data_IF_591490064385
#
_entry.id   IF_591490064385
#
_cell.length_a   1.000
_cell.length_b   1.000
_cell.length_c   1.000
_cell.angle_alpha   90.00
_cell.angle_beta   90.00
_cell.angle_gamma   90.00
#
_symmetry.space_group_name_H-M   'P 1'
#
loop_
_entity.id
_entity.type
_entity.pdbx_description
1 polymer ?
#
# COMPACT_ATOMS: atom_id res chain seq x y z
N UNK A 1 1.79 12.96 -14.29
CA UNK A 1 2.58 12.43 -15.21
C UNK A 1 2.41 13.18 -16.32
N UNK A 2 3.86 13.50 -17.27
CA UNK A 2 3.92 13.64 -18.27
C UNK A 2 5.07 13.15 -18.97
N UNK A 3 4.34 12.30 -19.70
CA UNK A 3 5.61 10.99 -20.45
C UNK A 3 5.93 11.24 -21.64
N UNK A 4 5.71 12.82 -22.25
CA UNK A 4 6.60 12.96 -23.69
C UNK A 4 7.94 13.57 -22.70
N UNK A 5 7.86 13.97 -21.84
CA UNK A 5 9.11 14.58 -20.52
C UNK A 5 10.01 13.35 -20.05
N UNK A 6 9.59 12.39 -19.82
CA UNK A 6 10.47 11.28 -20.06
C UNK A 6 11.38 10.64 -20.89
N UNK A 7 12.78 10.19 -20.89
CA UNK A 7 13.57 9.24 -21.74
C UNK A 7 13.52 7.73 -21.43
N UNK A 8 13.14 7.71 -19.81
CA UNK A 8 13.12 5.96 -19.95
C UNK A 8 11.62 5.62 -19.64
N UNK A 9 10.57 6.63 -20.59
CA UNK A 9 9.23 6.25 -20.87
C UNK A 9 9.07 5.10 -21.48
N UNK A 10 8.44 4.39 -21.38
CA UNK A 10 7.28 3.35 -22.22
C UNK A 10 6.60 2.80 -22.30
N UNK A 11 5.89 3.22 -23.30
CA UNK A 11 4.13 3.39 -23.30
C UNK A 11 3.59 1.57 -23.50
N UNK A 12 3.02 1.09 -22.64
CA UNK A 12 2.11 0.09 -22.90
C UNK A 12 0.45 0.46 -23.44
N UNK A 13 -0.05 1.26 -22.70
CA UNK A 13 -1.84 1.66 -23.25
C UNK A 13 -2.86 0.77 -22.68
N UNK A 14 -2.74 -0.52 -22.62
CA UNK A 14 -3.40 -1.33 -21.86
C UNK A 14 -4.77 -0.65 -20.72
N UNK A 15 -5.50 -0.62 -21.54
CA UNK A 15 -6.58 0.40 -20.23
C UNK A 15 -6.57 -0.58 -18.94
N UNK A 16 -7.17 0.72 -18.08
CA UNK A 16 -7.19 0.39 -16.35
C UNK A 16 -8.13 0.64 -16.05
N UNK A 17 -8.74 0.10 -15.09
CA UNK A 17 -9.75 0.51 -14.03
C UNK A 17 -9.88 -0.25 -12.45
N UNK A 18 -10.14 0.90 -11.47
CA UNK A 18 -10.14 0.25 -10.06
C UNK A 18 -11.62 0.91 -9.87
N UNK A 19 -12.48 0.33 -9.02
CA UNK A 19 -13.50 0.59 -8.82
C UNK A 19 -13.30 0.39 -6.99
N UNK A 20 -13.43 1.77 -6.23
CA UNK A 20 -13.13 2.45 -4.84
C UNK A 20 -14.64 2.45 -4.40
N UNK A 21 -15.24 2.35 -3.10
CA UNK A 21 -16.11 2.38 -2.38
C UNK A 21 -16.94 3.69 -2.79
N UNK A 22 -16.31 4.78 -3.25
CA UNK A 22 -16.72 6.19 -3.16
C UNK A 22 -16.80 6.80 -4.54
N UNK A 23 -15.98 5.98 -5.71
CA UNK A 23 -15.73 6.43 -7.08
C UNK A 23 -15.50 5.25 -7.91
N UNK A 24 -14.76 6.21 -9.18
CA UNK A 24 -13.98 4.96 -9.80
C UNK A 24 -12.53 5.42 -9.95
N UNK A 25 -11.59 5.08 -10.57
CA UNK A 25 -10.49 5.36 -11.46
C UNK A 25 -10.16 4.66 -12.64
N UNK A 26 -10.10 5.64 -14.34
CA UNK A 26 -9.86 4.66 -15.28
C UNK A 26 -8.59 5.47 -16.23
N UNK A 27 -7.99 5.00 -16.54
CA UNK A 27 -6.89 4.80 -17.56
C UNK A 27 -6.19 4.26 -18.37
N UNK A 28 -4.92 4.20 -18.67
CA UNK A 28 -4.05 3.15 -18.96
C UNK A 28 -2.89 3.20 -18.31
N UNK A 29 -2.03 2.01 -18.54
CA UNK A 29 -0.27 1.43 -18.12
C UNK A 29 0.57 2.35 -18.91
N UNK A 30 1.10 2.21 -18.01
CA UNK A 30 2.86 3.17 -18.56
C UNK A 30 3.70 2.50 -17.62
N UNK A 31 5.18 2.32 -18.74
CA UNK A 31 6.23 1.78 -17.74
C UNK A 31 7.26 3.03 -17.60
N UNK A 32 7.90 3.52 -16.42
CA UNK A 32 9.01 4.22 -16.45
C UNK A 32 9.56 4.06 -15.21
N UNK A 33 11.13 4.92 -15.02
CA UNK A 33 11.67 4.73 -13.55
C UNK A 33 11.23 5.94 -12.79
N UNK A 34 10.65 4.80 -11.76
CA UNK A 34 9.97 5.23 -10.64
C UNK A 34 11.05 5.33 -9.15
N UNK A 35 10.83 6.64 -8.33
CA UNK A 35 11.97 7.08 -7.52
C UNK A 35 11.40 7.30 -6.14
N UNK A 36 11.61 6.38 -5.21
CA UNK A 36 10.96 6.45 -3.91
C UNK A 36 12.29 6.21 -2.89
N UNK A 37 12.11 7.26 -1.52
CA UNK A 37 13.22 7.01 -0.71
C UNK A 37 14.26 7.03 -1.13
N UNK A 38 14.98 7.84 -1.92
CA UNK A 38 16.10 7.07 -2.83
C UNK A 38 16.24 6.14 -3.36
N UNK A 39 15.64 5.20 -3.46
CA UNK A 39 15.65 4.62 -4.46
C UNK A 39 15.40 4.50 -5.69
N UNK A 40 15.67 3.99 -6.66
CA UNK A 40 15.67 3.85 -8.15
C UNK A 40 14.93 2.66 -8.23
N UNK A 41 13.67 2.44 -9.39
CA UNK A 41 12.32 1.54 -9.28
C UNK A 41 12.67 0.99 -10.95
N UNK A 42 13.31 0.60 -11.45
CA UNK A 42 13.34 0.62 -13.36
C UNK A 42 12.12 -0.31 -13.12
N UNK A 43 12.03 0.60 -14.95
CA UNK A 43 10.89 -0.16 -15.49
C UNK A 43 9.52 -0.91 -14.85
N UNK A 44 9.30 0.15 -13.95
CA UNK A 44 7.75 -0.08 -12.97
C UNK A 44 6.64 0.09 -14.14
N UNK A 45 6.04 -0.87 -14.30
CA UNK A 45 4.80 -0.12 -14.60
C UNK A 45 3.84 0.39 -13.90
N UNK A 46 3.05 1.72 -13.63
CA UNK A 46 1.80 2.23 -13.02
C UNK A 46 1.08 2.35 -13.95
N UNK A 47 -0.08 2.88 -13.46
CA UNK A 47 -1.24 3.17 -14.34
C UNK A 47 -1.06 5.12 -14.50
N UNK A 48 -1.65 5.56 -15.64
CA UNK A 48 -1.65 6.81 -15.77
C UNK A 48 -3.60 7.29 -15.31
N UNK A 49 -4.04 7.87 -14.32
CA UNK A 49 -5.61 8.32 -14.62
C UNK A 49 -5.60 9.12 -15.13
N UNK A 50 -6.89 8.93 -16.17
CA UNK A 50 -7.31 9.50 -16.82
C UNK A 50 -8.72 10.44 -16.76
N UNK A 51 -9.52 9.55 -15.48
CA UNK A 51 -10.65 9.64 -14.79
C UNK A 51 -10.57 9.53 -13.70
N UNK A 52 -11.16 10.29 -13.01
CA UNK A 52 -11.48 10.21 -11.57
C UNK A 52 -12.67 10.47 -10.88
N UNK A 53 -14.07 10.13 -11.53
CA UNK A 53 -15.25 10.26 -11.49
C UNK A 53 -15.58 10.14 -9.67
N UNK A 54 -15.89 11.53 -9.02
CA UNK A 54 -16.18 11.75 -7.86
C UNK A 54 -15.65 12.91 -7.09
N UNK A 55 -15.56 12.98 -5.46
CA UNK A 55 -14.98 13.93 -5.19
C UNK A 55 -13.37 13.20 -4.24
N UNK A 56 -13.64 11.97 -3.85
CA UNK A 56 -13.15 11.48 -3.21
C UNK A 56 -11.57 11.64 -3.45
N UNK A 57 -11.04 12.00 -4.82
CA UNK A 57 -9.58 12.22 -4.71
C UNK A 57 -9.65 13.82 -4.77
N UNK A 58 -10.20 14.79 -5.14
CA UNK A 58 -10.43 16.43 -5.62
C UNK A 58 -10.07 17.22 -4.32
N UNK A 59 -10.26 16.37 -3.18
CA UNK A 59 -10.14 17.07 -1.83
C UNK A 59 -8.72 16.43 -1.01
N UNK A 60 -8.03 15.52 -1.76
CA UNK A 60 -7.38 14.43 -1.23
C UNK A 60 -6.20 15.88 -0.89
N UNK A 61 -5.03 15.01 -0.04
CA UNK A 61 -3.92 15.44 0.72
C UNK A 61 -2.62 15.11 -0.62
N UNK A 62 -3.05 13.72 -1.46
CA UNK A 62 -2.19 13.17 -1.96
C UNK A 62 -2.53 13.09 -3.41
N UNK A 63 -1.09 13.06 -4.22
CA UNK A 63 -1.83 13.02 -5.99
C UNK A 63 -1.41 11.58 -6.45
N UNK A 64 -1.58 10.43 -5.56
CA UNK A 64 -1.58 9.13 -6.13
C UNK A 64 -1.66 8.06 -5.11
N UNK A 65 -1.81 6.68 -5.31
CA UNK A 65 -1.38 5.36 -4.12
C UNK A 65 -0.44 5.16 -4.96
N UNK A 66 0.69 4.51 -4.26
CA UNK A 66 1.17 3.15 -4.04
C UNK A 66 1.05 2.12 -3.15
N UNK A 67 0.65 1.09 -3.82
CA UNK A 67 0.19 0.01 -3.53
C UNK A 67 1.18 -0.96 -2.78
N UNK A 68 0.94 -1.34 -1.74
CA UNK A 68 1.99 -2.55 -0.90
C UNK A 68 1.58 -3.95 -0.91
N UNK A 69 0.70 -4.33 -1.31
CA UNK A 69 -0.08 -5.44 -1.29
C UNK A 69 0.40 -6.80 -1.95
N UNK A 70 0.11 -7.67 -2.14
CA UNK A 70 0.17 -8.93 -3.14
C UNK A 70 0.16 -8.62 -4.40
N UNK A 71 0.98 -9.27 -5.63
CA UNK A 71 0.19 -9.17 -6.48
C UNK A 71 -0.77 -9.85 -7.30
N UNK A 72 -1.07 -10.33 -6.38
CA UNK A 72 -3.07 -11.56 -6.86
C UNK A 72 -3.71 -10.69 -6.41
N UNK A 73 -3.92 -9.36 -5.97
CA UNK A 73 -5.07 -8.40 -5.83
C UNK A 73 -4.49 -7.27 -7.25
N UNK A 74 -3.41 -7.28 -7.27
CA UNK A 74 -3.28 -6.37 -8.83
C UNK A 74 -4.21 -6.13 -9.86
N UNK A 75 -4.54 -5.20 -10.41
CA UNK A 75 -5.24 -5.12 -11.58
C UNK A 75 -4.54 -5.46 -12.67
N UNK A 76 -4.84 -6.31 -13.85
CA UNK A 76 -3.87 -6.63 -14.84
C UNK A 76 -2.90 -7.26 -14.60
N UNK A 77 -2.44 -7.89 -13.63
CA UNK A 77 -1.54 -8.52 -12.46
C UNK A 77 -0.20 -7.96 -12.76
N UNK A 78 -0.72 -6.35 -12.29
CA UNK A 78 0.85 -5.70 -12.61
C UNK A 78 1.59 -5.73 -11.39
N UNK A 79 3.02 -5.84 -11.44
CA UNK A 79 4.14 -6.55 -10.56
C UNK A 79 4.11 -4.54 -9.65
N UNK A 80 3.91 -4.91 -8.33
CA UNK A 80 3.72 -3.87 -7.50
C UNK A 80 5.33 -3.33 -7.17
N UNK A 81 5.41 -2.14 -6.58
CA UNK A 81 6.98 -1.22 -6.28
C UNK A 81 7.84 -2.07 -5.48
N UNK A 82 7.06 -2.96 -4.15
CA UNK A 82 8.24 -3.43 -3.55
C UNK A 82 8.39 -4.77 -4.29
N UNK A 83 7.70 -5.22 -5.23
CA UNK A 83 8.40 -6.96 -5.60
C UNK A 83 9.92 -6.03 -6.22
N UNK A 84 9.55 -5.56 -7.04
CA UNK A 84 10.82 -4.40 -8.16
C UNK A 84 11.29 -4.02 -7.05
N UNK A 85 11.61 -3.49 -6.39
CA UNK A 85 12.58 -3.48 -5.12
C UNK A 85 13.26 -4.54 -4.98
N UNK A 86 12.76 -5.73 -4.32
CA UNK A 86 13.05 -6.94 -4.01
C UNK A 86 14.05 -7.38 -4.95
N UNK A 87 13.60 -7.68 -6.62
CA UNK A 87 13.63 -8.44 -7.75
C UNK A 87 15.09 -7.58 -8.18
N UNK A 88 15.21 -6.50 -7.86
CA UNK A 88 16.05 -5.49 -8.70
C UNK A 88 17.62 -5.27 -7.35
N UNK A 89 17.35 -6.18 -5.95
CA UNK A 89 18.43 -5.75 -5.11
C UNK A 89 18.94 -4.56 -4.56
N UNK A 90 17.80 -3.77 -4.17
CA UNK A 90 17.57 -2.13 -4.15
C UNK A 90 17.36 -2.30 -2.68
N UNK A 91 17.13 -3.72 -1.86
CA UNK A 91 17.05 -3.22 -0.40
C UNK A 91 17.74 -4.65 0.49
N UNK A 92 18.15 -4.79 1.36
CA UNK A 92 18.56 -5.96 1.95
C UNK A 92 17.90 -7.24 2.18
N UNK A 93 16.80 -7.05 2.40
CA UNK A 93 15.74 -7.86 3.48
C UNK A 93 14.44 -7.49 2.34
N UNK A 94 13.40 -8.49 2.30
CA UNK A 94 12.12 -8.74 2.00
C UNK A 94 11.18 -7.90 2.63
N UNK A 95 11.43 -7.10 3.54
CA UNK A 95 10.47 -6.45 4.49
C UNK A 95 10.32 -5.07 4.44
N UNK A 96 9.18 -4.51 4.48
CA UNK A 96 9.11 -3.54 4.80
C UNK A 96 8.38 -2.72 5.67
N UNK A 97 8.30 -1.65 6.94
CA UNK A 97 7.31 -1.45 7.80
C UNK A 97 7.10 0.42 8.12
N UNK A 98 6.20 0.55 8.99
CA UNK A 98 5.80 1.40 8.88
C UNK A 98 5.64 1.94 10.56
N UNK A 99 6.27 3.35 10.71
CA UNK A 99 5.82 4.04 11.72
C UNK A 99 4.86 5.46 11.65
N UNK A 100 3.46 5.38 11.87
CA UNK A 100 2.84 6.72 12.32
C UNK A 100 2.74 7.42 13.12
N UNK A 101 2.61 8.49 13.55
CA UNK A 101 2.97 9.79 14.21
C UNK A 101 1.45 9.66 14.60
N UNK A 102 0.65 9.88 15.92
CA UNK A 102 -0.35 9.63 16.46
C UNK A 102 -0.62 11.86 16.01
N UNK A 103 -1.79 11.81 15.68
CA UNK A 103 -2.05 13.46 15.41
C UNK A 103 -2.01 14.30 16.95
N UNK A 104 -1.22 15.30 16.42
CA UNK A 104 -0.85 16.04 17.82
C UNK A 104 0.89 15.49 18.61
N UNK A 105 1.15 14.39 18.37
CA UNK A 105 1.72 13.94 19.17
C UNK A 105 3.05 14.48 18.63
N UNK A 106 3.59 14.43 16.76
CA UNK A 106 5.00 14.81 16.34
C UNK A 106 4.77 15.98 15.23
N UNK A 107 5.75 16.91 14.97
CA UNK A 107 5.55 17.34 13.44
C UNK A 107 6.39 16.56 12.55
N UNK A 108 6.48 15.24 12.93
CA UNK A 108 6.70 14.33 11.55
C UNK A 108 5.57 13.04 11.77
N UNK A 109 4.67 13.14 10.75
CA UNK A 109 3.73 12.76 10.39
C UNK A 109 3.83 10.83 10.07
N UNK A 110 5.36 10.34 9.93
CA UNK A 110 5.29 9.12 10.34
C UNK A 110 6.86 8.40 9.81
N UNK A 111 7.47 7.52 9.07
CA UNK A 111 8.20 7.09 8.63
C UNK A 111 7.46 5.67 7.32
N UNK A 112 8.22 5.44 6.08
CA UNK A 112 7.92 4.10 5.85
C UNK A 112 9.27 3.68 5.91
N UNK A 113 9.91 2.79 6.13
CA UNK A 113 11.18 1.96 5.74
C UNK A 113 11.08 0.73 4.90
N UNK A 114 12.40 0.80 3.98
CA UNK A 114 11.85 -0.16 3.50
C UNK A 114 13.21 -0.94 3.20
N UNK A 115 13.20 -2.16 3.40
CA UNK A 115 14.18 -3.32 3.32
C UNK A 115 14.35 -3.74 5.33
N UNK A 116 13.58 -2.95 5.96
CA UNK A 116 13.68 -3.63 7.75
C UNK A 116 12.83 -2.47 8.24
N UNK A 117 13.12 -2.24 9.83
CA UNK A 117 12.69 -1.55 10.80
C UNK A 117 13.52 -0.88 11.92
N UNK A 118 13.07 0.41 12.23
CA UNK A 118 13.70 0.83 13.36
C UNK A 118 13.27 0.89 14.70
N UNK A 119 14.81 -0.11 15.14
CA UNK A 119 14.18 -0.60 16.31
C UNK A 119 14.36 1.08 17.83
N UNK A 120 14.11 2.02 17.17
CA UNK A 120 14.18 3.18 18.05
C UNK A 120 12.76 3.65 18.06
N UNK A 121 11.98 2.85 17.28
CA UNK A 121 10.55 3.66 16.92
C UNK A 121 9.44 2.35 17.23
N UNK A 122 9.86 1.53 18.02
CA UNK A 122 8.97 0.68 18.78
C UNK A 122 9.63 0.17 19.99
N UNK A 123 8.58 -0.45 21.15
CA UNK A 123 9.47 -0.89 22.35
C UNK A 123 8.85 -2.53 21.99
N UNK A 124 9.75 -3.22 22.97
CA UNK A 124 10.08 -4.79 23.04
C UNK A 124 10.12 -5.20 21.57
N UNK A 125 9.81 -6.06 21.96
CA UNK A 125 10.19 -7.26 20.34
C UNK A 125 8.71 -7.10 19.07
N UNK A 126 8.93 -7.31 18.15
CA UNK A 126 7.76 -7.62 17.31
C UNK A 126 7.13 -9.06 17.23
N UNK A 127 5.94 -8.80 17.02
CA UNK A 127 5.13 -10.27 17.32
C UNK A 127 4.53 -10.41 16.01
N UNK A 128 5.39 -11.65 15.25
CA UNK A 128 5.12 -12.01 14.30
C UNK A 128 3.53 -12.93 14.01
N UNK A 129 3.27 -12.79 12.80
CA UNK A 129 1.81 -13.62 12.85
C UNK A 129 1.82 -14.37 11.31
N UNK A 130 1.44 -15.56 10.53
CA UNK A 130 1.70 -15.99 9.38
C UNK A 130 0.44 -15.13 8.64
N UNK A 131 1.02 -14.65 7.32
CA UNK A 131 -0.54 -14.76 6.40
C UNK A 131 -0.71 -16.00 6.29
N UNK A 132 -2.80 -15.48 6.47
CA UNK A 132 -3.88 -16.25 6.31
C UNK A 132 -4.31 -16.86 4.78
N UNK A 133 -4.05 -15.43 4.18
CA UNK A 133 -4.74 -15.78 2.64
C UNK A 133 -3.66 -14.69 1.69
N UNK A 134 -3.07 -14.90 0.82
CA UNK A 134 -1.92 -14.04 0.00
C UNK A 134 -3.08 -13.15 -0.72
N UNK A 135 -2.98 -11.87 -0.77
CA UNK A 135 -3.79 -10.51 -1.71
C UNK A 135 -3.71 -9.84 -0.68
N UNK A 136 -4.09 -9.29 0.48
CA UNK A 136 -3.78 -8.32 1.20
C UNK A 136 -3.09 -8.87 2.30
N UNK A 137 -2.55 -7.70 3.21
CA UNK A 137 -2.05 -7.99 4.22
C UNK A 137 -2.65 -9.29 5.69
N UNK A 138 -3.05 -10.22 4.86
CA UNK A 138 -4.51 -10.94 5.84
C UNK A 138 -3.76 -11.59 7.12
N UNK A 139 -4.32 -11.59 8.21
CA UNK A 139 -3.58 -12.55 9.34
C UNK A 139 -5.19 -12.93 10.11
N UNK A 140 -5.04 -14.27 10.82
CA UNK A 140 -5.47 -14.94 11.59
C UNK A 140 -5.57 -14.09 12.96
N UNK A 141 -6.98 -13.48 14.14
CA UNK A 141 -7.02 -12.62 15.13
C UNK A 141 -7.79 -13.86 16.02
N UNK A 142 -7.03 -14.20 16.84
CA UNK A 142 -7.76 -15.25 17.95
C UNK A 142 -9.15 -14.79 18.58
N UNK A 143 -9.35 -13.42 18.93
CA UNK A 143 -10.31 -12.49 19.28
C UNK A 143 -9.91 -11.22 19.67
N UNK A 144 -11.30 -10.27 19.39
CA UNK A 144 -11.68 -8.89 19.87
C UNK A 144 -12.94 -8.45 21.00
N UNK A 145 -12.93 -8.04 21.41
CA UNK A 145 -13.37 -7.28 22.71
C UNK A 145 -13.75 -5.49 22.49
N UNK A 146 -14.82 -5.30 22.66
CA UNK A 146 -15.61 -3.97 22.21
C UNK A 146 -16.71 -3.71 23.46
N UNK A 147 -16.22 -2.37 24.27
CA UNK A 147 -16.86 -2.57 25.53
C UNK A 147 -17.61 -3.68 26.70
N UNK A 148 -16.57 -4.04 26.78
CA UNK A 148 -16.87 -5.67 27.73
C UNK A 148 -17.60 -6.70 26.93
N UNK A 149 -17.82 -6.44 25.25
CA UNK A 149 -18.71 -7.84 24.48
C UNK A 149 -17.23 -8.25 23.54
N UNK A 150 -17.34 -9.66 23.68
CA UNK A 150 -16.89 -10.40 22.32
C UNK A 150 -17.42 -10.39 21.39
N UNK A 151 -16.54 -9.82 20.21
CA UNK A 151 -16.90 -9.45 18.93
C UNK A 151 -16.61 -10.94 18.19
N UNK A 152 -15.17 -11.67 18.18
CA UNK A 152 -14.72 -12.66 17.54
C UNK A 152 -14.57 -13.76 18.10
N UNK A 153 -15.35 -14.15 19.24
CA UNK A 153 -14.59 -15.12 20.06
C UNK A 153 -14.18 -16.31 19.73
N UNK A 154 -14.35 -17.07 18.32
CA UNK A 154 -14.06 -17.98 17.87
C UNK A 154 -13.19 -17.90 16.73
N UNK A 155 -12.25 -16.51 17.05
CA UNK A 155 -11.21 -16.24 15.94
C UNK A 155 -11.96 -15.23 15.09
N UNK A 156 -11.46 -14.67 14.02
CA UNK A 156 -12.00 -13.76 12.81
C UNK A 156 -10.46 -13.81 11.98
N UNK A 157 -10.62 -13.25 10.95
CA UNK A 157 -9.62 -12.56 9.94
C UNK A 157 -9.10 -10.88 10.18
N UNK A 158 -8.19 -10.35 9.74
CA UNK A 158 -8.19 -9.27 9.97
C UNK A 158 -6.86 -8.49 8.83
N UNK A 159 -7.35 -7.41 8.30
CA UNK A 159 -6.05 -6.78 8.04
C UNK A 159 -5.11 -5.56 8.46
N UNK A 160 -3.86 -6.14 7.89
CA UNK A 160 -3.02 -4.65 8.60
C UNK A 160 -3.17 -3.93 7.05
N UNK A 161 -4.03 -2.67 6.82
CA UNK A 161 -4.41 -1.37 5.74
C UNK A 161 -3.57 -0.21 6.27
N UNK A 162 -2.72 0.19 5.78
CA UNK A 162 -2.36 1.03 6.15
C UNK A 162 -2.89 2.69 5.13
N UNK A 163 -3.52 2.40 4.00
CA UNK A 163 -4.73 2.96 2.81
C UNK A 163 -6.04 3.79 3.90
N UNK A 164 -6.24 2.77 5.30
CA UNK A 164 -7.43 3.43 6.00
C UNK A 164 -7.40 3.96 7.19
N UNK A 165 -7.77 4.66 7.24
CA UNK A 165 -7.78 5.48 8.78
C UNK A 165 -8.87 5.27 10.23
N UNK A 166 -9.44 4.14 9.62
CA UNK A 166 -10.47 3.78 10.88
C UNK A 166 -10.25 1.85 10.75
N UNK A 167 -10.85 1.41 12.03
CA UNK A 167 -11.09 0.20 12.53
C UNK A 167 -12.49 -0.44 12.02
N UNK A 168 -12.19 -0.99 11.00
CA UNK A 168 -13.65 -1.70 10.66
C UNK A 168 -13.86 -2.96 10.87
N UNK A 169 -14.80 -3.25 11.55
CA UNK A 169 -15.40 -4.29 11.99
C UNK A 169 -17.02 -4.88 11.36
N UNK A 170 -17.49 -6.26 11.66
CA UNK A 170 -18.41 -7.10 11.55
C UNK A 170 -19.21 -6.42 12.58
N UNK A 171 -20.60 -5.92 12.20
CA UNK A 171 -21.57 -5.78 13.36
C UNK A 171 -21.94 -6.93 14.04
#
# INVERSE_FOLDING_TARGET
YDSSASSPYVANGESFSIQYGSGSLSGYLSQDTVRVAGLTIKDQVFAEAMQEPGTSFVNSGFDGLMGMAFQSISNDNVVPPFYNIWSQGLVSNDVFSFYLARAGTSNQGGQMILGGSDPNLYQGGLTYVPISQQGYWQFSLGGATMGGQVMCGNGCQAIADTGTSLIVAPY
#
